data_IF_442132049839
#
_entry.id   IF_442132049839
#
_cell.length_a   1.000
_cell.length_b   1.000
_cell.length_c   1.000
_cell.angle_alpha   90.00
_cell.angle_beta   90.00
_cell.angle_gamma   90.00
#
_symmetry.space_group_name_H-M   'P 1'
#
loop_
_entity.id
_entity.type
_entity.pdbx_description
1 polymer ?
#
# COMPACT_ATOMS: atom_id res chain seq x y z
N UNK A 1 88.67 -31.69 -1.29
CA UNK A 1 87.21 -31.75 -1.62
C UNK A 1 85.73 -31.69 -0.52
N UNK A 2 85.82 -30.63 -0.18
CA UNK A 2 84.81 -30.35 0.83
C UNK A 2 83.34 -30.54 0.13
N UNK A 3 82.46 -31.38 0.21
CA UNK A 3 80.98 -31.92 -0.36
C UNK A 3 79.78 -30.52 0.60
N UNK A 4 79.69 -29.52 -0.49
CA UNK A 4 78.70 -28.50 0.25
C UNK A 4 77.63 -29.10 0.79
N UNK A 5 77.65 -28.54 2.27
CA UNK A 5 76.02 -29.27 2.82
C UNK A 5 75.23 -28.44 2.30
N UNK A 6 75.09 -27.69 1.76
CA UNK A 6 73.88 -26.96 0.96
C UNK A 6 72.89 -27.66 -0.20
N UNK A 7 73.88 -28.66 -0.37
CA UNK A 7 73.41 -29.78 -1.40
C UNK A 7 72.75 -30.94 -0.72
N UNK A 8 72.39 -30.88 0.24
CA UNK A 8 71.24 -31.41 1.51
C UNK A 8 69.86 -31.00 1.75
N UNK A 9 69.79 -29.81 1.45
CA UNK A 9 68.24 -29.10 1.86
C UNK A 9 67.26 -29.14 0.70
N UNK A 10 66.77 -30.54 0.96
CA UNK A 10 65.30 -30.59 0.23
C UNK A 10 64.71 -29.29 -0.58
N UNK A 11 64.12 -29.28 -1.47
CA UNK A 11 63.44 -28.17 -1.66
C UNK A 11 62.67 -27.68 -1.10
N UNK A 12 62.03 -26.65 -0.76
CA UNK A 12 60.69 -26.19 0.09
C UNK A 12 59.59 -26.22 -0.75
N UNK A 13 58.77 -27.34 -0.56
CA UNK A 13 57.70 -27.27 -1.23
C UNK A 13 56.56 -26.45 -0.68
N UNK A 14 56.59 -25.49 -1.59
CA UNK A 14 55.42 -23.87 -1.63
C UNK A 14 54.06 -24.83 -1.34
N UNK A 15 53.16 -24.84 -0.61
CA UNK A 15 51.64 -25.72 -1.37
C UNK A 15 51.23 -24.88 -2.03
N UNK A 16 50.35 -25.57 -3.23
CA UNK A 16 50.21 -24.94 -4.25
C UNK A 16 48.85 -23.75 -3.96
N UNK A 17 48.85 -22.61 -4.26
CA UNK A 17 48.13 -21.44 -4.30
C UNK A 17 46.94 -22.32 -3.98
N UNK A 18 45.81 -22.35 -2.90
CA UNK A 18 44.49 -22.12 -2.40
C UNK A 18 43.67 -21.85 -3.72
N UNK A 19 43.11 -22.65 -4.33
CA UNK A 19 42.20 -22.71 -5.44
C UNK A 19 41.02 -21.76 -4.96
N UNK A 20 40.33 -20.78 -5.72
CA UNK A 20 39.03 -19.76 -5.05
C UNK A 20 37.67 -20.74 -5.53
N UNK A 21 37.90 -21.61 -6.52
CA UNK A 21 37.11 -22.40 -6.73
C UNK A 21 37.26 -24.07 -6.25
N UNK A 22 36.18 -25.03 -5.48
CA UNK A 22 34.62 -24.44 -5.29
C UNK A 22 34.74 -23.92 -4.07
N UNK A 23 33.67 -22.56 -4.02
CA UNK A 23 33.97 -21.81 -2.48
C UNK A 23 33.26 -23.07 -1.73
N UNK A 24 34.00 -22.46 -0.19
CA UNK A 24 33.77 -23.31 0.75
C UNK A 24 31.99 -23.55 0.68
N UNK A 25 31.58 -24.83 1.74
CA UNK A 25 30.30 -24.95 1.68
C UNK A 25 29.84 -23.67 2.55
N UNK A 26 30.23 -22.73 3.43
CA UNK A 26 29.44 -21.98 3.83
C UNK A 26 29.21 -20.88 3.12
N UNK A 27 29.56 -20.59 1.99
CA UNK A 27 29.34 -19.70 0.22
C UNK A 27 27.80 -19.78 -0.06
N UNK A 28 27.48 -21.04 -0.03
CA UNK A 28 26.65 -21.82 -0.55
C UNK A 28 25.31 -21.50 0.27
N UNK A 29 25.37 -21.89 1.92
CA UNK A 29 24.45 -21.59 2.74
C UNK A 29 24.07 -19.91 2.60
N UNK A 30 24.83 -19.07 2.86
CA UNK A 30 24.82 -17.98 2.92
C UNK A 30 24.19 -16.98 1.27
N UNK A 31 24.49 -17.85 0.18
CA UNK A 31 23.95 -17.48 -1.01
C UNK A 31 22.15 -18.10 -0.58
N UNK A 32 22.67 -18.99 -0.73
CA UNK A 32 20.96 -19.85 -0.49
C UNK A 32 20.08 -18.36 0.81
N UNK A 33 19.89 -18.33 1.62
CA UNK A 33 19.38 -17.20 2.80
C UNK A 33 19.84 -15.73 1.85
N UNK A 34 20.56 -15.45 1.35
CA UNK A 34 20.35 -14.43 0.09
C UNK A 34 19.41 -14.15 -0.50
N UNK A 35 19.41 -15.43 -0.97
CA UNK A 35 17.99 -15.70 -2.30
C UNK A 35 16.96 -16.09 -1.64
N UNK A 36 16.25 -16.47 -0.17
CA UNK A 36 15.32 -16.48 0.95
C UNK A 36 14.83 -15.25 1.19
N UNK A 37 15.98 -14.09 1.50
CA UNK A 37 15.29 -12.72 1.93
C UNK A 37 15.10 -11.98 0.62
N UNK A 38 15.95 -12.22 -0.39
CA UNK A 38 15.07 -11.38 -1.62
C UNK A 38 13.83 -11.47 -2.02
N UNK A 39 13.63 -12.82 -2.06
CA UNK A 39 12.53 -13.54 -3.04
C UNK A 39 11.45 -12.58 -1.50
N UNK A 40 11.60 -12.96 -0.23
CA UNK A 40 10.60 -12.78 0.59
C UNK A 40 10.02 -10.89 0.66
N UNK A 41 11.36 -10.27 0.43
CA UNK A 41 11.26 -8.68 0.15
C UNK A 41 10.62 -8.55 -0.86
N UNK A 42 10.89 -9.29 -2.12
CA UNK A 42 10.54 -9.24 -3.77
C UNK A 42 8.58 -9.11 -2.94
N UNK A 43 8.40 -10.13 -2.68
CA UNK A 43 6.59 -10.53 -2.69
C UNK A 43 6.17 -9.94 -1.31
N UNK A 44 6.81 -9.52 -0.69
CA UNK A 44 6.32 -8.53 0.40
C UNK A 44 5.94 -7.28 0.23
N UNK A 45 7.25 -6.88 -1.07
CA UNK A 45 7.26 -5.25 -1.51
C UNK A 45 5.72 -5.57 -2.88
N UNK A 46 5.43 -6.49 -3.31
CA UNK A 46 4.92 -6.41 -4.18
C UNK A 46 3.14 -6.73 -3.73
N UNK A 47 3.23 -6.96 -2.33
CA UNK A 47 1.47 -7.47 -2.15
C UNK A 47 1.32 -6.09 -1.49
N UNK A 48 2.31 -5.65 -0.93
CA UNK A 48 2.52 -3.97 -0.69
C UNK A 48 1.50 -3.02 -1.54
N UNK A 49 2.46 -3.26 -2.87
CA UNK A 49 2.06 -1.90 -3.80
C UNK A 49 0.79 -2.73 -4.64
N UNK A 50 0.14 -4.03 -4.86
CA UNK A 50 -0.72 -4.27 -5.49
C UNK A 50 -1.88 -3.79 -4.17
N UNK A 51 -1.94 -3.74 -2.75
CA UNK A 51 -2.69 -2.99 -1.91
C UNK A 51 -3.19 -1.72 -1.98
N UNK A 52 -1.80 -1.24 -2.41
CA UNK A 52 -2.12 0.37 -2.53
C UNK A 52 -2.72 0.83 -3.86
N UNK A 53 -3.03 -0.24 -5.27
CA UNK A 53 -3.40 0.07 -6.18
C UNK A 53 -4.96 0.89 -6.14
N UNK A 54 -6.06 -0.04 -5.23
CA UNK A 54 -7.27 1.11 -5.51
C UNK A 54 -7.34 2.18 -4.72
N UNK A 55 -6.56 1.91 -3.98
CA UNK A 55 -6.58 3.59 -2.88
C UNK A 55 -5.88 4.79 -4.36
N UNK A 56 -4.74 4.41 -4.72
CA UNK A 56 -4.46 5.37 -5.74
C UNK A 56 -5.29 5.78 -6.63
N UNK A 57 -5.63 4.97 -7.14
CA UNK A 57 -7.05 4.49 -8.24
C UNK A 57 -8.36 5.63 -7.78
N UNK A 58 -8.42 5.00 -7.00
CA UNK A 58 -9.53 5.73 -6.29
C UNK A 58 -9.51 6.90 -6.10
N UNK A 59 -8.37 7.64 -5.95
CA UNK A 59 -8.02 9.34 -5.82
C UNK A 59 -8.20 9.78 -7.05
N UNK A 60 -7.55 9.42 -7.92
CA UNK A 60 -7.75 9.51 -9.11
C UNK A 60 -9.48 10.21 -9.34
N UNK A 61 -9.92 8.75 -9.37
CA UNK A 61 -11.26 9.22 -9.97
C UNK A 61 -12.32 9.60 -9.09
N UNK A 62 -11.71 9.97 -7.49
CA UNK A 62 -12.25 10.85 -7.17
C UNK A 62 -12.08 12.61 -7.53
N UNK A 63 -10.72 13.11 -7.71
CA UNK A 63 -10.53 14.07 -8.77
C UNK A 63 -11.14 14.52 -9.96
N UNK A 64 -11.60 13.43 -10.51
CA UNK A 64 -12.17 13.27 -11.83
C UNK A 64 -13.82 13.63 -11.61
N UNK A 65 -14.16 12.86 -10.69
CA UNK A 65 -15.71 13.02 -10.06
C UNK A 65 -15.78 14.72 -9.50
N UNK A 66 -14.43 15.23 -9.03
CA UNK A 66 -14.85 16.80 -8.41
C UNK A 66 -14.74 17.86 -9.67
N UNK A 67 -13.57 17.37 -10.80
CA UNK A 67 -13.77 18.32 -11.72
C UNK A 67 -14.50 18.41 -12.48
N UNK A 68 -15.70 17.10 -12.47
CA UNK A 68 -16.88 16.92 -13.10
C UNK A 68 -18.27 18.05 -12.71
N UNK A 69 -17.86 18.00 -11.38
CA UNK A 69 -18.71 18.59 -10.55
C UNK A 69 -18.73 20.19 -11.07
N UNK A 70 -17.32 20.30 -10.41
CA UNK A 70 -17.18 22.34 -11.18
C UNK A 70 -17.41 22.37 -12.45
N UNK A 71 -17.24 21.24 -13.58
CA UNK A 71 -17.47 21.72 -14.68
C UNK A 71 -19.00 21.68 -14.88
N UNK A 72 -19.77 21.70 -13.75
CA UNK A 72 -21.31 21.36 -14.14
C UNK A 72 -21.96 20.15 -14.32
N UNK A 73 -21.26 18.86 -14.80
CA UNK A 73 -21.44 17.77 -15.67
C UNK A 73 -22.57 17.07 -14.70
N UNK A 74 -22.15 16.82 -13.66
CA UNK A 74 -22.97 16.28 -12.64
C UNK A 74 -23.56 17.06 -11.40
N UNK A 75 -24.79 16.40 -10.63
CA UNK A 75 -25.38 17.14 -9.37
C UNK A 75 -24.17 16.99 -8.20
N UNK A 76 -24.58 17.53 -7.32
CA UNK A 76 -24.21 17.60 -6.14
C UNK A 76 -24.79 16.19 -5.05
N UNK A 77 -25.93 15.98 -5.75
CA UNK A 77 -26.55 14.64 -5.09
C UNK A 77 -26.22 13.42 -5.96
N UNK A 78 -25.10 13.35 -7.34
CA UNK A 78 -24.49 12.51 -7.81
C UNK A 78 -23.24 12.39 -7.47
N UNK A 79 -22.67 13.33 -7.32
CA UNK A 79 -21.13 13.60 -6.30
C UNK A 79 -21.49 12.77 -5.22
N UNK A 80 -22.46 13.42 -4.27
CA UNK A 80 -22.24 12.59 -3.13
C UNK A 80 -22.61 10.69 -2.97
N UNK A 81 -23.68 10.47 -4.16
CA UNK A 81 -23.41 9.01 -3.95
C UNK A 81 -22.70 8.44 -5.36
N UNK A 82 -21.54 8.79 -6.02
CA UNK A 82 -20.64 8.44 -6.72
C UNK A 82 -19.78 8.14 -5.37
N UNK A 83 -19.52 9.47 -4.95
CA UNK A 83 -18.35 9.47 -3.64
C UNK A 83 -18.35 8.41 -3.08
N UNK A 84 -19.63 8.06 -1.91
CA UNK A 84 -19.87 6.97 -1.33
C UNK A 84 -19.65 5.61 -2.01
N UNK A 85 -20.43 5.55 -3.27
CA UNK A 85 -19.90 4.02 -4.06
C UNK A 85 -18.39 4.13 -4.11
N UNK A 86 -17.58 4.90 -4.64
CA UNK A 86 -16.20 5.35 -4.40
C UNK A 86 -15.69 4.27 -3.57
N UNK A 87 -16.01 5.28 -2.50
CA UNK A 87 -14.97 5.07 -1.41
C UNK A 87 -15.51 3.24 -0.85
N UNK A 88 -17.19 2.72 -1.04
CA UNK A 88 -17.02 1.36 -0.39
C UNK A 88 -16.13 0.54 -1.87
N UNK A 89 -16.44 1.24 -2.81
CA UNK A 89 -15.63 0.04 -3.81
C UNK A 89 -13.70 -0.02 -3.32
N UNK A 90 -13.38 0.79 -3.01
CA UNK A 90 -11.72 0.69 -2.52
C UNK A 90 -11.62 0.45 -1.46
N UNK A 91 -12.49 0.21 -0.12
CA UNK A 91 -12.31 -0.56 0.96
C UNK A 91 -12.89 -1.79 1.10
N UNK A 92 -14.07 -2.01 0.40
CA UNK A 92 -14.27 -3.68 0.34
C UNK A 92 -14.04 -4.46 -0.76
N UNK A 93 -13.84 -4.51 -1.94
CA UNK A 93 -13.09 -5.25 -2.84
C UNK A 93 -11.96 -5.00 -3.17
N UNK A 94 -11.01 -3.63 -3.14
CA UNK A 94 -10.01 -3.34 -3.60
C UNK A 94 -9.11 -3.23 -1.94
N UNK A 95 -9.65 -3.24 -0.99
CA UNK A 95 -8.52 -3.62 0.32
C UNK A 95 -9.20 -5.06 1.11
N UNK A 96 -9.97 -5.58 0.08
CA UNK A 96 -10.39 -6.99 1.11
C UNK A 96 -11.34 -7.00 2.22
N UNK A 97 -11.90 -5.75 2.58
CA UNK A 97 -12.67 -5.50 4.26
C UNK A 97 -13.56 -5.45 4.32
N UNK A 98 -14.19 -7.30 3.71
CA UNK A 98 -15.51 -6.97 3.80
C UNK A 98 -16.32 -6.85 4.87
N UNK A 99 -16.38 -6.80 6.27
CA UNK A 99 -16.54 -6.05 7.28
C UNK A 99 -17.10 -5.11 6.75
N UNK A 100 -16.96 -4.12 5.78
CA UNK A 100 -17.59 -2.92 5.64
C UNK A 100 -18.93 -2.86 4.65
N UNK A 101 -19.06 -3.94 3.81
CA UNK A 101 -20.42 -4.11 2.91
C UNK A 101 -21.32 -4.23 3.80
N UNK A 102 -21.65 -4.94 4.75
CA UNK A 102 -22.90 -4.52 5.15
C UNK A 102 -22.89 -3.44 6.19
N UNK A 103 -22.37 -2.47 6.04
CA UNK A 103 -22.49 -1.00 6.99
C UNK A 103 -23.08 0.14 6.06
N UNK A 104 -23.84 0.87 7.06
CA UNK A 104 -24.87 1.45 6.54
C UNK A 104 -25.03 2.66 7.17
N UNK A 105 -25.71 4.05 7.19
CA UNK A 105 -25.95 5.19 7.87
C UNK A 105 -25.25 5.56 9.08
N UNK A 106 -25.05 5.35 9.99
CA UNK A 106 -24.76 5.75 11.02
C UNK A 106 -23.01 5.19 11.45
N UNK A 107 -23.59 3.42 11.19
CA UNK A 107 -22.34 3.04 11.73
C UNK A 107 -21.29 2.94 10.41
N UNK A 108 -21.57 2.94 9.16
CA UNK A 108 -20.87 3.42 8.11
C UNK A 108 -20.03 4.91 8.52
N UNK A 109 -20.97 6.00 8.73
CA UNK A 109 -19.95 7.25 9.18
C UNK A 109 -19.07 6.88 10.21
N UNK A 110 -19.19 6.46 11.47
CA UNK A 110 -18.68 6.29 12.44
C UNK A 110 -17.19 5.17 12.21
N UNK A 111 -17.47 4.63 10.78
CA UNK A 111 -16.18 3.51 10.80
C UNK A 111 -14.97 4.91 9.76
N UNK A 112 -16.13 5.50 9.03
CA UNK A 112 -15.06 6.56 7.88
C UNK A 112 -14.23 7.31 8.94
N UNK A 113 -14.66 7.69 10.74
CA UNK A 113 -13.89 8.85 11.32
C UNK A 113 -13.35 7.69 11.76
N UNK A 114 -13.01 6.49 12.20
CA UNK A 114 -11.96 5.61 12.20
C UNK A 114 -11.20 5.58 11.68
N UNK A 115 -11.39 5.33 10.36
CA UNK A 115 -10.26 5.34 9.32
C UNK A 115 -9.62 6.65 9.01
N UNK A 116 -10.28 7.51 9.25
CA UNK A 116 -9.59 9.25 9.09
C UNK A 116 -8.84 9.99 10.13
N UNK A 117 -9.55 9.60 11.61
CA UNK A 117 -9.09 9.96 12.70
C UNK A 117 -9.69 11.51 12.64
N UNK A 118 -10.82 11.43 12.33
CA UNK A 118 -11.60 12.90 12.81
C UNK A 118 -12.89 12.85 12.87
N UNK A 119 -13.81 13.55 13.01
CA UNK A 119 -15.22 13.40 12.90
C UNK A 119 -15.82 14.14 11.88
N UNK A 120 -15.14 14.27 10.89
CA UNK A 120 -15.67 14.88 9.38
C UNK A 120 -16.82 14.03 9.01
N UNK A 121 -17.05 12.92 9.55
CA UNK A 121 -18.25 11.79 8.90
C UNK A 121 -19.24 12.00 9.28
N UNK A 122 -19.37 11.62 10.93
CA UNK A 122 -20.41 11.77 11.55
C UNK A 122 -20.76 13.34 12.05
N UNK A 123 -20.04 14.61 12.35
CA UNK A 123 -20.68 15.68 12.59
C UNK A 123 -20.14 16.64 11.76
N UNK A 124 -19.26 16.71 10.41
CA UNK A 124 -19.47 17.25 9.28
C UNK A 124 -19.57 16.82 8.17
N UNK A 125 -19.34 17.66 6.95
CA UNK A 125 -19.80 17.48 5.46
C UNK A 125 -20.14 16.15 4.98
N UNK A 126 -19.67 15.05 6.01
CA UNK A 126 -19.09 14.05 5.33
C UNK A 126 -20.74 12.99 6.12
N UNK A 127 -21.29 13.73 6.39
CA UNK A 127 -22.48 13.19 7.38
C UNK A 127 -23.52 12.74 6.06
N UNK A 128 -24.06 13.83 4.87
CA UNK A 128 -24.58 13.21 4.25
C UNK A 128 -23.65 11.65 3.10
N UNK A 129 -22.91 11.29 3.55
CA UNK A 129 -22.66 9.93 2.86
C UNK A 129 -23.36 8.93 3.86
N UNK A 130 -24.13 9.24 4.86
CA UNK A 130 -25.37 8.20 5.51
C UNK A 130 -26.15 8.08 4.63
N UNK A 131 -27.38 8.20 6.35
CA UNK A 131 -29.25 7.89 5.44
C UNK A 131 -29.31 9.55 4.70
N UNK A 132 -29.02 10.75 5.03
CA UNK A 132 -29.13 12.04 4.89
C UNK A 132 -29.22 12.03 3.54
N UNK A 133 -28.29 11.10 2.76
CA UNK A 133 -28.07 11.36 1.15
C UNK A 133 -29.95 10.85 0.18
N UNK A 134 -30.57 10.67 1.16
CA UNK A 134 -31.96 9.69 0.57
C UNK A 134 -33.09 10.75 0.65
N UNK A 135 -32.81 12.16 1.28
CA UNK A 135 -33.65 12.98 1.57
C UNK A 135 -33.44 13.88 0.70
N UNK A 136 -34.74 14.67 0.57
CA UNK A 136 -35.00 15.20 -0.61
C UNK A 136 -34.46 16.89 -0.96
N UNK A 137 -34.14 17.05 0.10
CA UNK A 137 -33.51 18.65 0.45
C UNK A 137 -32.48 18.57 1.12
N UNK A 138 -31.73 18.13 0.44
CA UNK A 138 -29.95 17.69 1.47
C UNK A 138 -29.48 18.89 1.17
N UNK A 139 -28.88 19.80 1.77
CA UNK A 139 -27.32 20.97 1.68
C UNK A 139 -26.29 20.28 1.86
N UNK A 140 -25.23 20.18 1.05
CA UNK A 140 -24.26 19.54 0.62
C UNK A 140 -23.31 20.71 0.20
N UNK A 141 -21.93 20.89 1.07
CA UNK A 141 -20.81 21.04 0.97
C UNK A 141 -19.72 20.77 0.55
N UNK A 142 -19.76 20.25 -1.06
CA UNK A 142 -19.23 19.73 -1.81
C UNK A 142 -17.42 19.57 -1.64
N UNK A 143 -17.03 20.80 -1.10
CA UNK A 143 -15.81 21.81 -1.28
C UNK A 143 -15.00 20.59 -0.22
N UNK A 144 -16.22 21.14 0.89
CA UNK A 144 -15.41 20.19 2.40
C UNK A 144 -15.89 18.92 2.20
N UNK A 145 -16.56 18.25 1.67
CA UNK A 145 -16.96 16.82 1.31
C UNK A 145 -15.30 16.28 0.68
N UNK A 146 -15.36 16.67 -0.38
CA UNK A 146 -14.18 16.63 -0.96
C UNK A 146 -12.74 16.78 -0.42
N UNK A 147 -12.52 17.60 0.60
CA UNK A 147 -11.12 17.65 1.61
C UNK A 147 -11.56 16.50 1.96
N UNK A 148 -12.52 16.10 2.66
CA UNK A 148 -12.67 14.97 3.71
C UNK A 148 -12.65 13.92 3.13
N UNK A 149 -13.05 13.55 2.00
CA UNK A 149 -12.64 11.88 1.20
C UNK A 149 -11.20 11.94 1.25
N UNK A 150 -10.59 13.12 0.59
CA UNK A 150 -9.27 13.28 -0.02
C UNK A 150 -8.10 12.58 1.25
N UNK A 151 -8.68 13.34 1.93
CA UNK A 151 -7.96 13.18 3.70
C UNK A 151 -7.99 11.33 4.17
N UNK A 152 -9.66 11.41 4.36
CA UNK A 152 -9.76 9.48 4.24
C UNK A 152 -8.67 8.69 3.30
N UNK A 153 -8.76 8.91 2.16
CA UNK A 153 -8.17 8.00 1.06
C UNK A 153 -6.62 8.32 1.41
N UNK A 154 -5.97 9.38 2.60
CA UNK A 154 -4.84 10.02 2.51
C UNK A 154 -3.95 8.53 3.87
N UNK A 155 -4.91 8.52 4.89
CA UNK A 155 -4.85 7.74 5.79
C UNK A 155 -5.07 6.42 5.86
N UNK A 156 -5.95 5.91 4.59
CA UNK A 156 -5.78 4.52 4.27
C UNK A 156 -4.91 3.76 4.19
N UNK A 157 -4.21 2.80 4.79
CA UNK A 157 -3.61 1.77 4.97
C UNK A 157 -3.95 0.56 4.68
N UNK A 158 -2.98 -0.15 3.82
CA UNK A 158 -3.30 -1.67 3.36
C UNK A 158 -2.98 -2.37 4.31
#
# INVERSE_FOLDING_TARGET
MQSDPLQQLKPLHLPPDPSWWPPAIGWWVLLLVLVILTAWTIYSMTKFFRAMRPVRHGKYLLSDLYASLKLGHISDEDFVHLSNQLIKRVLVPGLGKIKYSKLSGSQWLAELDSISGSNSFSQGAGKVLGNERFTENFSVDCDKLYLALNQLLKRIRP
#
